data_IF_762690424150
#
_entry.id   IF_762690424150
#
_cell.length_a   1.000
_cell.length_b   1.000
_cell.length_c   1.000
_cell.angle_alpha   90.00
_cell.angle_beta   90.00
_cell.angle_gamma   90.00
#
_symmetry.space_group_name_H-M   'P 1'
#
loop_
_entity.id
_entity.type
_entity.pdbx_description
1 polymer ?
#
# COMPACT_ATOMS: atom_id res chain seq x y z
N UNK A 1 8.55 -26.45 -36.07
CA UNK A 1 6.75 -25.32 -36.26
C UNK A 1 7.31 -25.32 -34.54
N UNK A 2 7.77 -24.35 -34.15
CA UNK A 2 7.56 -23.28 -33.62
C UNK A 2 6.19 -23.08 -32.49
N UNK A 3 6.59 -22.85 -30.89
CA UNK A 3 7.27 -21.44 -30.86
C UNK A 3 7.41 -21.43 -29.27
N UNK A 4 8.31 -21.67 -28.86
CA UNK A 4 9.01 -21.03 -27.55
C UNK A 4 8.54 -19.80 -26.95
N UNK A 5 7.67 -20.08 -25.29
CA UNK A 5 7.42 -18.33 -24.86
C UNK A 5 8.09 -19.12 -23.00
N UNK A 6 9.31 -18.78 -23.52
CA UNK A 6 9.62 -17.80 -22.04
C UNK A 6 9.52 -16.92 -21.86
N UNK A 7 8.65 -16.63 -20.48
CA UNK A 7 8.05 -15.44 -19.83
C UNK A 7 9.56 -15.32 -18.94
N UNK A 8 10.35 -14.56 -19.85
CA UNK A 8 11.42 -13.60 -18.84
C UNK A 8 11.09 -12.74 -18.15
N UNK A 9 10.66 -12.13 -17.15
CA UNK A 9 10.19 -10.46 -16.80
C UNK A 9 11.85 -10.81 -15.71
N UNK A 10 12.55 -10.51 -15.88
CA UNK A 10 13.71 -9.27 -15.23
C UNK A 10 13.90 -9.24 -13.88
N UNK A 11 14.72 -10.21 -13.09
CA UNK A 11 14.77 -9.83 -12.17
C UNK A 11 15.41 -8.14 -12.35
N UNK A 12 14.34 -7.16 -11.85
CA UNK A 12 15.05 -5.78 -11.77
C UNK A 12 16.03 -6.00 -10.46
N UNK A 13 17.57 -5.20 -10.47
CA UNK A 13 18.57 -4.58 -9.37
C UNK A 13 17.53 -4.11 -8.44
N UNK A 14 17.69 -4.79 -6.84
CA UNK A 14 17.63 -4.94 -6.22
C UNK A 14 17.50 -3.44 -5.20
N UNK A 15 16.85 -2.15 -5.55
CA UNK A 15 16.78 -0.94 -4.98
C UNK A 15 15.15 -1.54 -4.90
N UNK A 16 14.53 -2.58 -3.23
CA UNK A 16 13.00 -2.21 -2.86
C UNK A 16 12.57 -1.05 -3.12
N UNK A 17 12.57 0.13 -3.55
CA UNK A 17 11.35 1.33 -3.17
C UNK A 17 10.42 1.30 -3.09
N UNK A 18 9.47 1.19 -1.76
CA UNK A 18 8.56 1.41 -1.80
C UNK A 18 7.27 1.61 -2.79
N UNK A 19 6.69 0.90 -3.55
CA UNK A 19 5.49 1.28 -4.41
C UNK A 19 3.94 1.53 -3.50
N UNK A 20 3.06 2.27 -4.14
CA UNK A 20 2.04 2.63 -3.75
C UNK A 20 0.97 0.95 -4.00
N UNK A 21 1.41 0.17 -5.04
CA UNK A 21 1.25 -1.49 -4.96
C UNK A 21 1.72 -2.02 -3.74
N UNK A 22 2.55 -2.44 -3.00
CA UNK A 22 3.39 -3.03 -2.09
C UNK A 22 2.48 -2.43 -0.56
N UNK A 23 2.25 -1.06 -0.56
CA UNK A 23 2.07 -0.31 0.78
C UNK A 23 0.14 -1.11 0.31
N UNK A 24 -0.87 -0.86 -0.44
CA UNK A 24 -1.73 -1.29 -0.97
C UNK A 24 -1.85 -2.99 -0.30
N UNK A 25 -0.89 -3.88 -1.23
CA UNK A 25 -0.91 -5.18 -0.90
C UNK A 25 -0.60 -5.58 0.95
N UNK A 26 -0.19 -4.72 1.69
CA UNK A 26 0.48 -4.48 3.18
C UNK A 26 -0.79 -4.33 3.55
N UNK A 27 -1.36 -3.04 3.61
CA UNK A 27 -3.00 -2.90 3.80
C UNK A 27 -4.01 -4.16 3.47
N UNK A 28 -3.97 -4.94 2.50
CA UNK A 28 -4.98 -5.99 2.20
C UNK A 28 -4.30 -7.45 2.71
N UNK A 29 -3.37 -7.16 3.17
CA UNK A 29 -3.05 -8.95 4.48
C UNK A 29 -3.39 -7.96 5.63
N UNK A 30 -3.18 -7.24 5.95
CA UNK A 30 -3.34 -6.84 7.06
C UNK A 30 -4.94 -5.90 7.70
N UNK A 31 -5.53 -5.97 6.70
CA UNK A 31 -7.34 -5.71 6.76
C UNK A 31 -7.89 -6.64 7.13
N UNK A 32 -7.24 -8.15 6.67
CA UNK A 32 -7.63 -9.52 7.02
C UNK A 32 -8.03 -9.62 8.39
N UNK A 33 -6.90 -8.96 9.28
CA UNK A 33 -7.00 -9.03 11.11
C UNK A 33 -7.51 -8.01 11.51
N UNK A 34 -7.64 -7.03 10.71
CA UNK A 34 -8.85 -5.48 11.31
C UNK A 34 -8.86 -4.69 10.08
N UNK A 35 -10.45 -3.98 10.59
CA UNK A 35 -11.18 -2.86 9.42
C UNK A 35 -9.96 -1.54 9.12
N UNK A 36 -9.16 -1.43 10.15
CA UNK A 36 -8.55 -0.64 9.70
C UNK A 36 -7.09 -0.69 10.23
N UNK A 37 -6.18 -0.16 9.50
CA UNK A 37 -4.75 0.01 9.80
C UNK A 37 -3.93 0.88 9.91
N UNK A 38 -3.53 1.10 10.87
CA UNK A 38 -3.05 2.75 11.40
C UNK A 38 -1.48 2.36 10.98
N UNK A 39 -1.07 3.65 10.68
CA UNK A 39 0.29 3.82 10.17
C UNK A 39 1.55 2.76 10.56
N UNK A 40 1.24 2.65 11.98
CA UNK A 40 2.42 1.75 13.29
C UNK A 40 2.10 0.35 12.36
N UNK A 41 1.37 -0.25 12.40
CA UNK A 41 0.86 -1.23 12.09
C UNK A 41 1.81 -1.73 10.30
N UNK A 42 1.71 -1.02 9.57
CA UNK A 42 2.48 -0.47 8.89
C UNK A 42 3.68 -0.51 8.49
N UNK A 43 4.23 0.53 9.14
CA UNK A 43 5.43 0.47 9.77
C UNK A 43 6.01 -1.37 10.21
N UNK A 44 5.60 -1.35 11.29
CA UNK A 44 6.34 -2.72 11.64
C UNK A 44 6.17 -4.09 10.52
N UNK A 45 5.12 -4.00 10.02
CA UNK A 45 4.98 -5.14 8.90
C UNK A 45 6.22 -4.45 7.89
N UNK A 46 6.32 -3.14 7.33
CA UNK A 46 7.63 -3.15 6.46
C UNK A 46 8.75 -3.45 7.16
N UNK A 47 9.12 -3.09 8.42
CA UNK A 47 10.51 -3.40 8.95
C UNK A 47 10.66 -4.64 9.23
N UNK A 48 9.79 -5.62 9.38
CA UNK A 48 9.91 -7.04 9.46
C UNK A 48 10.20 -7.45 8.25
N UNK A 49 9.84 -6.92 7.07
CA UNK A 49 9.99 -7.65 5.44
C UNK A 49 11.34 -7.01 4.86
N UNK A 50 11.72 -5.72 5.31
CA UNK A 50 12.75 -5.00 4.40
C UNK A 50 14.13 -5.25 5.81
N UNK A 51 15.09 -5.34 4.89
CA UNK A 51 16.27 -5.37 6.00
C UNK A 51 16.86 -4.11 6.29
N UNK A 52 16.78 -4.38 7.25
CA UNK A 52 17.03 -3.50 8.74
C UNK A 52 17.94 -1.71 8.64
N UNK A 53 18.36 -1.96 7.51
CA UNK A 53 19.21 -0.87 7.33
C UNK A 53 18.68 0.17 6.71
N UNK A 54 17.54 0.32 6.51
CA UNK A 54 16.96 1.63 6.30
C UNK A 54 16.32 2.25 7.54
N UNK A 55 16.90 4.08 7.86
CA UNK A 55 16.28 4.69 8.90
C UNK A 55 14.93 4.63 8.95
N UNK A 56 14.57 4.63 9.87
CA UNK A 56 13.04 4.21 10.56
C UNK A 56 12.29 5.24 9.92
N UNK A 57 12.93 6.31 10.55
CA UNK A 57 12.44 8.11 9.80
C UNK A 57 12.14 8.23 8.38
N UNK A 58 12.74 7.40 7.79
CA UNK A 58 13.13 7.58 6.11
C UNK A 58 12.14 6.86 5.67
N UNK A 59 11.83 5.41 6.46
CA UNK A 59 10.76 4.47 6.16
C UNK A 59 9.88 4.86 6.33
N UNK A 60 9.35 5.40 7.27
CA UNK A 60 8.32 6.19 7.72
C UNK A 60 7.48 7.27 6.66
N UNK A 61 8.74 8.08 6.47
CA UNK A 61 8.17 8.89 4.99
C UNK A 61 7.81 8.51 3.85
N UNK A 62 8.81 7.36 3.73
CA UNK A 62 8.53 6.87 2.13
C UNK A 62 7.09 5.73 2.09
N UNK A 63 6.84 5.02 3.65
CA UNK A 63 5.72 4.88 3.66
C UNK A 63 4.27 5.85 3.49
N UNK A 64 4.52 6.91 3.89
CA UNK A 64 3.48 7.77 3.87
C UNK A 64 3.09 8.54 2.78
N UNK A 65 4.54 8.27 1.74
CA UNK A 65 4.42 9.04 0.76
C UNK A 65 3.43 8.47 -0.52
N UNK A 66 4.00 7.00 -0.07
CA UNK A 66 3.17 5.80 -0.91
C UNK A 66 2.16 5.61 -0.75
N UNK A 67 1.50 5.50 0.81
CA UNK A 67 0.01 5.36 1.00
C UNK A 67 -0.63 6.56 0.46
N UNK A 68 -0.37 7.89 1.19
CA UNK A 68 -0.88 9.08 0.21
C UNK A 68 -1.24 8.64 -1.75
N UNK A 69 0.10 8.29 -2.44
CA UNK A 69 -0.35 7.91 -3.75
C UNK A 69 -1.32 7.38 -3.86
N UNK A 70 -1.40 5.96 -3.26
CA UNK A 70 -2.09 5.14 -3.40
C UNK A 70 -3.35 5.38 -2.74
N UNK A 71 -3.62 6.63 -2.33
CA UNK A 71 -5.34 7.19 -2.22
C UNK A 71 -5.54 7.71 -3.20
N UNK A 72 -4.95 8.80 -3.63
CA UNK A 72 -4.75 9.49 -5.28
C UNK A 72 -5.27 8.47 -6.14
N UNK A 73 -4.69 7.61 -5.92
CA UNK A 73 -5.06 6.35 -7.16
C UNK A 73 -5.87 5.82 -7.22
N UNK A 74 -7.05 5.90 -5.87
CA UNK A 74 -8.32 5.08 -4.99
C UNK A 74 -7.96 3.62 -5.17
N UNK A 75 -6.97 3.50 -4.66
CA UNK A 75 -6.25 1.90 -3.95
C UNK A 75 -6.41 1.93 -2.75
N UNK A 76 -6.61 2.66 -1.60
CA UNK A 76 -6.85 2.94 -0.17
C UNK A 76 -7.47 4.13 -0.29
N UNK A 77 -8.23 4.16 1.11
CA UNK A 77 -8.46 5.22 1.78
C UNK A 77 -8.16 5.72 2.88
N UNK A 78 -7.88 7.20 3.24
CA UNK A 78 -7.43 7.61 4.41
C UNK A 78 -8.26 8.06 5.43
N UNK A 79 -8.35 7.68 6.74
CA UNK A 79 -9.00 8.68 7.99
C UNK A 79 -8.39 9.48 8.16
N UNK A 80 -9.32 10.53 9.25
CA UNK A 80 -9.09 11.42 9.95
C UNK A 80 -8.02 11.56 11.01
N UNK A 81 -7.87 10.05 11.43
CA UNK A 81 -6.73 9.81 12.75
C UNK A 81 -5.33 8.73 11.77
N UNK A 82 -5.55 9.42 10.78
CA UNK A 82 -3.79 8.76 9.62
C UNK A 82 -4.10 6.80 9.58
N UNK A 83 -5.12 5.99 10.19
CA UNK A 83 -5.43 4.97 9.59
C UNK A 83 -5.68 4.78 8.07
N UNK A 84 -5.43 3.81 7.33
CA UNK A 84 -5.53 2.97 5.94
C UNK A 84 -6.77 1.90 5.84
N UNK A 85 -7.75 1.60 4.99
CA UNK A 85 -8.30 0.59 4.41
C UNK A 85 -8.06 0.48 2.91
N UNK A 86 -8.46 -0.12 2.17
CA UNK A 86 -8.90 -0.92 1.14
C UNK A 86 -9.95 0.05 0.85
N UNK A 87 -9.61 0.96 -0.33
CA UNK A 87 -10.92 1.75 -1.25
C UNK A 87 -11.22 0.39 -2.17
N UNK A 88 -13.09 -0.12 -1.41
CA UNK A 88 -13.74 -0.80 -2.27
C UNK A 88 -14.62 -0.02 -3.28
N UNK A 89 -14.78 -0.34 -4.03
CA UNK A 89 -15.73 0.66 -5.44
C UNK A 89 -16.76 0.71 -4.60
N UNK A 90 -17.48 -0.30 -3.60
CA UNK A 90 -19.11 -0.38 -3.02
C UNK A 90 -19.04 0.84 -2.12
N UNK A 91 -17.96 1.92 -1.78
CA UNK A 91 -17.70 2.84 -0.79
C UNK A 91 -17.78 4.01 -1.61
N UNK A 92 -17.11 4.20 -2.91
CA UNK A 92 -17.28 5.68 -4.03
C UNK A 92 -18.43 5.32 -4.93
N UNK A 93 -19.95 4.48 -4.71
CA UNK A 93 -21.07 4.98 -5.04
C UNK A 93 -21.58 5.58 -3.91
N UNK A 94 -21.03 5.62 -2.59
CA UNK A 94 -22.14 6.11 -1.59
C UNK A 94 -21.39 7.45 -0.73
N UNK A 95 -20.36 7.34 -1.56
CA UNK A 95 -19.31 9.10 -1.60
C UNK A 95 -19.89 9.82 -1.85
N UNK A 96 -20.09 9.83 -3.31
CA UNK A 96 -20.92 10.44 -4.51
C UNK A 96 -22.46 11.12 -3.75
N UNK A 97 -22.84 10.13 -3.23
CA UNK A 97 -24.48 10.30 -2.42
C UNK A 97 -24.33 11.56 -1.01
N UNK A 98 -23.49 11.36 -0.52
CA UNK A 98 -23.19 12.02 0.75
C UNK A 98 -21.72 12.67 0.84
N UNK A 99 -22.56 13.82 -0.01
CA UNK A 99 -21.46 15.61 0.35
C UNK A 99 -20.61 15.46 1.67
N UNK A 100 -19.39 15.29 1.71
CA UNK A 100 -18.32 15.46 3.03
C UNK A 100 -18.99 16.99 3.54
N UNK A 101 -19.84 17.16 4.82
CA UNK A 101 -19.32 18.20 5.71
C UNK A 101 -17.71 18.68 5.77
#
# INVERSE_FOLDING_TARGET
MSVRSNRTSRASSGHCSLTAKLVRDAVKELEKRRQRVPLSLLLTHFQQRLPVQRNVELLKHEIIEQATKAVKLGYLRQFADGSYCLSTLRWQATAEEFGWD
#
